data_IF_061246890427
#
_entry.id   IF_061246890427
#
_cell.length_a   1.000
_cell.length_b   1.000
_cell.length_c   1.000
_cell.angle_alpha   90.00
_cell.angle_beta   90.00
_cell.angle_gamma   90.00
#
_symmetry.space_group_name_H-M   'P 1'
#
loop_
_entity.id
_entity.type
_entity.pdbx_description
1 polymer ?
#
# COMPACT_ATOMS: atom_id res chain seq x y z
N UNK A 1 31.51 -43.69 32.27
CA UNK A 1 31.66 -42.95 30.95
C UNK A 1 30.11 -42.69 30.03
N UNK A 2 29.44 -41.39 30.37
CA UNK A 2 28.07 -41.34 29.58
C UNK A 2 28.53 -40.09 29.41
N UNK A 3 28.39 -39.30 27.95
CA UNK A 3 28.45 -38.17 27.38
C UNK A 3 27.67 -37.10 27.89
N UNK A 4 27.20 -36.20 28.12
CA UNK A 4 26.54 -35.37 28.05
C UNK A 4 25.04 -35.57 26.66
N UNK A 5 24.30 -35.35 26.64
CA UNK A 5 23.21 -34.85 25.97
C UNK A 5 22.56 -33.63 26.29
N UNK A 6 23.87 -32.51 26.39
CA UNK A 6 23.23 -30.70 26.53
C UNK A 6 23.75 -30.25 24.90
N UNK A 7 23.49 -30.69 24.38
CA UNK A 7 23.40 -29.87 22.95
C UNK A 7 22.99 -29.76 21.74
N UNK A 8 21.73 -29.69 21.76
CA UNK A 8 20.62 -29.54 20.94
C UNK A 8 19.51 -28.46 20.56
N UNK A 9 19.80 -27.96 21.97
CA UNK A 9 18.12 -26.69 22.40
C UNK A 9 19.30 -25.48 22.50
N UNK A 10 20.48 -25.02 21.92
CA UNK A 10 20.86 -23.98 22.48
C UNK A 10 20.85 -22.99 20.95
N UNK A 11 19.96 -23.08 20.11
CA UNK A 11 19.51 -22.47 18.51
C UNK A 11 19.00 -21.52 19.25
N UNK A 12 18.29 -21.29 20.48
CA UNK A 12 17.66 -19.90 20.95
C UNK A 12 18.44 -18.79 21.59
N UNK A 13 19.46 -18.96 21.87
CA UNK A 13 20.03 -17.85 21.92
C UNK A 13 20.63 -16.56 21.37
N UNK A 14 19.89 -16.61 20.39
CA UNK A 14 20.14 -15.21 19.13
C UNK A 14 19.09 -14.16 19.49
N UNK A 15 17.70 -14.57 20.53
CA UNK A 15 16.92 -13.80 20.58
C UNK A 15 17.55 -13.15 22.25
N UNK A 16 18.80 -13.05 22.20
CA UNK A 16 19.18 -11.80 23.64
C UNK A 16 17.88 -10.41 23.44
N UNK A 17 17.34 -10.80 24.57
CA UNK A 17 16.16 -9.55 24.66
C UNK A 17 16.59 -8.47 23.43
N UNK A 18 18.06 -7.71 24.15
CA UNK A 18 18.15 -6.66 23.65
C UNK A 18 18.47 -6.24 22.24
N UNK A 19 19.04 -7.24 21.26
CA UNK A 19 18.83 -7.31 19.56
C UNK A 19 17.47 -7.22 19.34
N UNK A 20 16.88 -7.91 19.69
CA UNK A 20 15.22 -8.28 19.25
C UNK A 20 14.62 -6.97 19.33
N UNK A 21 14.77 -6.16 20.96
CA UNK A 21 13.82 -5.46 21.06
C UNK A 21 14.35 -3.70 20.53
N UNK A 22 15.48 -4.06 20.02
CA UNK A 22 15.94 -2.79 18.90
C UNK A 22 15.77 -3.14 17.42
N UNK A 23 15.58 -4.24 16.96
CA UNK A 23 15.03 -4.19 15.45
C UNK A 23 13.75 -4.03 15.82
N UNK A 24 12.81 -4.70 16.70
CA UNK A 24 11.62 -4.13 16.57
C UNK A 24 11.43 -2.26 16.88
N UNK A 25 11.92 -2.08 17.49
CA UNK A 25 11.81 -0.45 17.48
C UNK A 25 12.08 -0.02 16.57
N UNK A 26 13.71 -0.24 15.51
CA UNK A 26 14.11 0.42 14.43
C UNK A 26 12.88 0.33 13.49
N UNK A 27 12.15 -1.28 13.46
CA UNK A 27 10.93 -1.27 12.52
C UNK A 27 9.80 -0.19 12.69
N UNK A 28 9.51 0.19 14.01
CA UNK A 28 8.64 0.68 14.33
C UNK A 28 8.49 2.29 13.93
N UNK A 29 10.12 2.58 14.35
CA UNK A 29 10.62 4.22 14.28
C UNK A 29 10.48 4.36 12.42
N UNK A 30 11.05 3.06 11.86
CA UNK A 30 10.68 3.47 10.41
C UNK A 30 9.70 3.65 9.80
N UNK A 31 8.78 2.82 10.44
CA UNK A 31 7.36 2.47 9.86
C UNK A 31 6.66 3.41 10.04
N UNK A 32 6.58 4.54 11.41
CA UNK A 32 6.13 5.80 11.82
C UNK A 32 6.67 6.74 10.84
N UNK A 33 8.19 6.94 10.60
CA UNK A 33 8.37 8.23 9.85
C UNK A 33 8.03 7.71 8.28
N UNK A 34 8.03 6.78 7.76
CA UNK A 34 7.92 6.22 6.16
C UNK A 34 6.54 6.90 6.27
N UNK A 35 5.36 6.27 7.25
CA UNK A 35 3.93 6.95 7.17
C UNK A 35 3.59 8.35 6.84
N UNK A 36 4.51 8.91 8.22
CA UNK A 36 4.53 10.34 8.39
C UNK A 36 5.32 10.67 6.88
N UNK A 37 6.31 10.42 6.44
CA UNK A 37 6.74 11.17 5.22
C UNK A 37 5.79 11.04 3.89
N UNK A 38 5.25 9.60 4.02
CA UNK A 38 4.10 9.28 2.88
C UNK A 38 2.61 10.56 2.75
N UNK A 39 2.22 10.88 4.19
CA UNK A 39 0.76 11.34 4.82
C UNK A 39 1.86 13.54 4.10
N UNK A 40 3.05 13.14 3.89
CA UNK A 40 3.49 15.01 3.77
C UNK A 40 3.97 14.77 1.86
N UNK A 41 4.35 13.50 1.96
CA UNK A 41 4.65 13.52 0.33
C UNK A 41 3.35 13.66 -0.50
N UNK A 42 2.12 13.13 0.10
CA UNK A 42 1.00 13.14 -0.24
C UNK A 42 0.35 14.99 -0.12
N UNK A 43 0.36 15.54 0.91
CA UNK A 43 -0.09 16.53 1.01
C UNK A 43 0.41 17.51 0.45
N UNK A 44 1.88 17.62 0.08
CA UNK A 44 2.31 18.36 -0.62
C UNK A 44 2.73 18.30 -2.37
N UNK A 45 2.33 17.13 -2.73
CA UNK A 45 2.29 16.90 -3.85
C UNK A 45 1.08 17.02 -5.01
N UNK A 46 -0.37 17.09 -3.49
CA UNK A 46 -1.94 16.72 -4.14
C UNK A 46 -1.75 15.55 -4.99
N UNK A 47 -0.90 14.61 -4.65
CA UNK A 47 -0.74 13.04 -5.16
C UNK A 47 -2.48 12.55 -4.69
N UNK A 48 -2.91 13.07 -3.75
CA UNK A 48 -4.39 12.05 -3.67
C UNK A 48 -5.15 12.72 -4.47
N UNK A 49 -5.28 13.68 -5.39
CA UNK A 49 -6.37 14.19 -6.08
C UNK A 49 -6.50 13.38 -7.42
N UNK A 50 -5.35 12.95 -8.03
CA UNK A 50 -5.60 12.23 -8.99
C UNK A 50 -5.66 10.85 -8.81
N UNK A 51 -4.75 10.14 -8.70
CA UNK A 51 -4.86 8.54 -8.18
C UNK A 51 -5.16 7.95 -7.64
N UNK A 52 -5.69 8.31 -6.31
CA UNK A 52 -6.02 7.70 -5.10
C UNK A 52 -7.51 7.79 -5.74
N UNK A 53 -8.28 9.50 -6.45
CA UNK A 53 -9.47 9.88 -6.83
C UNK A 53 -9.73 8.61 -8.17
N UNK A 54 -9.00 8.31 -8.62
CA UNK A 54 -9.77 6.85 -9.70
C UNK A 54 -9.35 5.83 -8.79
N UNK A 55 -8.51 5.58 -8.07
CA UNK A 55 -9.15 4.26 -7.40
C UNK A 55 -10.46 4.08 -6.63
N UNK A 56 -10.39 5.34 -6.30
CA UNK A 56 -12.34 5.87 -5.64
C UNK A 56 -13.38 5.51 -6.15
N UNK A 57 -12.95 6.33 -7.56
CA UNK A 57 -13.85 6.84 -8.48
C UNK A 57 -13.79 4.76 -9.34
N UNK A 58 -13.38 4.46 -9.49
CA UNK A 58 -13.15 2.90 -10.05
C UNK A 58 -14.22 1.66 -9.08
N UNK A 59 -13.61 2.28 -8.23
CA UNK A 59 -14.53 1.28 -6.96
C UNK A 59 -16.04 1.84 -6.57
N UNK A 60 -16.16 2.89 -6.42
CA UNK A 60 -17.60 3.18 -6.36
C UNK A 60 -18.30 3.12 -7.70
N UNK A 61 -17.95 3.19 -9.27
CA UNK A 61 -18.42 2.46 -10.38
C UNK A 61 -18.59 1.51 -10.37
N UNK A 62 -17.33 0.53 -9.56
CA UNK A 62 -17.84 -0.77 -9.41
C UNK A 62 -19.48 -1.46 -8.53
N UNK A 63 -19.39 -0.58 -7.44
CA UNK A 63 -20.05 -0.63 -7.15
C UNK A 63 -21.69 -0.07 -7.58
N UNK A 64 -21.52 0.46 -8.75
CA UNK A 64 -22.74 1.34 -9.17
C UNK A 64 -22.83 0.19 -10.71
N UNK A 65 -22.04 -0.84 -10.46
CA UNK A 65 -22.52 -1.61 -11.81
C UNK A 65 -21.34 -1.25 -12.79
N UNK A 66 -20.62 -0.51 -12.79
CA UNK A 66 -19.56 0.18 -14.04
C UNK A 66 -18.15 -0.50 -13.75
N UNK A 67 -17.74 -1.68 -13.93
CA UNK A 67 -16.89 -2.25 -13.49
C UNK A 67 -15.43 -1.26 -13.56
N UNK A 68 -14.91 -0.78 -12.58
CA UNK A 68 -13.18 0.00 -12.32
C UNK A 68 -13.07 1.01 -13.74
N UNK A 69 -14.69 1.46 -14.13
CA UNK A 69 -14.60 3.00 -14.72
C UNK A 69 -13.92 4.09 -13.97
N UNK A 70 -13.44 5.14 -14.72
CA UNK A 70 -12.78 6.58 -14.23
C UNK A 70 -13.09 7.54 -14.87
N UNK A 71 -13.54 8.50 -14.99
CA UNK A 71 -13.76 9.77 -15.73
C UNK A 71 -13.03 10.57 -15.46
N UNK A 72 -11.60 10.63 -16.26
CA UNK A 72 -10.77 11.95 -16.85
C UNK A 72 -11.09 12.97 -17.56
N UNK A 73 -10.58 14.13 -17.57
CA UNK A 73 -10.39 15.19 -18.53
C UNK A 73 -9.57 15.19 -19.36
N UNK A 74 -9.85 14.70 -20.54
CA UNK A 74 -8.69 14.79 -21.65
C UNK A 74 -9.00 16.23 -22.86
N UNK A 75 -7.55 16.21 -23.20
CA UNK A 75 -7.55 17.19 -24.58
C UNK A 75 -6.57 16.14 -25.24
N UNK A 76 -6.45 15.65 -26.26
CA UNK A 76 -5.45 15.22 -27.54
C UNK A 76 -5.16 16.15 -27.94
N UNK A 77 -3.79 16.20 -28.05
CA UNK A 77 -2.37 17.06 -28.28
C UNK A 77 -1.98 18.22 -27.55
N UNK A 78 -1.53 17.93 -26.47
CA UNK A 78 -0.92 18.94 -25.84
C UNK A 78 0.60 18.41 -25.05
N UNK A 79 1.95 19.02 -25.27
CA UNK A 79 2.71 18.69 -24.46
C UNK A 79 2.28 19.98 -22.60
N UNK A 80 1.56 20.10 -22.48
CA UNK A 80 0.94 21.11 -21.23
C UNK A 80 -0.09 20.80 -20.95
N UNK A 81 -0.51 19.53 -20.94
CA UNK A 81 -2.23 19.58 -20.31
C UNK A 81 -2.82 19.75 -19.14
N UNK A 82 -1.92 20.62 -18.47
CA UNK A 82 -2.50 20.89 -16.98
C UNK A 82 -3.61 22.11 -17.10
N UNK A 83 -3.80 22.90 -17.91
CA UNK A 83 -4.23 24.44 -18.00
C UNK A 83 -5.79 24.71 -18.25
N UNK A 84 -6.32 24.03 -19.40
CA UNK A 84 -7.89 23.66 -20.12
C UNK A 84 -8.71 22.79 -20.27
N UNK A 85 -9.87 22.75 -19.30
CA UNK A 85 -10.98 21.61 -19.81
C UNK A 85 -12.12 21.78 -20.77
N UNK A 86 -11.92 20.96 -21.97
CA UNK A 86 -13.76 20.99 -22.63
C UNK A 86 -14.10 19.18 -23.08
N UNK A 87 -14.47 19.10 -21.90
CA UNK A 87 -15.13 17.20 -21.80
C UNK A 87 -14.73 16.26 -20.70
N UNK A 88 -15.31 15.36 -20.70
CA UNK A 88 -15.12 13.97 -19.54
C UNK A 88 -15.32 13.00 -20.88
N UNK A 89 -13.65 12.47 -20.38
CA UNK A 89 -13.95 10.49 -21.30
C UNK A 89 -14.13 9.39 -19.94
N UNK A 90 -15.16 9.19 -20.30
CA UNK A 90 -14.96 7.21 -19.31
C UNK A 90 -13.65 6.44 -19.90
N UNK A 91 -13.54 5.97 -19.01
CA UNK A 91 -12.01 4.70 -19.49
C UNK A 91 -11.97 3.88 -18.55
N UNK A 92 -11.34 2.75 -18.86
CA UNK A 92 -11.24 1.73 -17.66
C UNK A 92 -9.68 2.32 -16.68
N UNK A 93 -10.07 1.93 -15.75
CA UNK A 93 -8.47 2.39 -14.23
C UNK A 93 -7.55 1.65 -15.22
N UNK A 94 -7.93 0.46 -15.66
CA UNK A 94 -5.97 -0.19 -15.99
C UNK A 94 -5.83 0.43 -17.39
N UNK A 95 -6.26 1.42 -18.42
CA UNK A 95 -5.55 2.10 -18.94
C UNK A 95 -4.81 3.18 -18.43
N UNK A 96 -4.83 3.34 -17.43
CA UNK A 96 -3.93 4.23 -16.69
C UNK A 96 -2.53 3.47 -15.81
N UNK A 97 -3.39 2.24 -15.34
CA UNK A 97 -3.14 1.43 -13.82
C UNK A 97 -2.82 0.31 -14.19
N UNK A 98 -2.31 -0.33 -13.83
CA UNK A 98 -2.27 -2.00 -14.35
C UNK A 98 -2.23 -2.37 -13.10
N UNK A 99 -3.28 -2.28 -11.71
CA UNK A 99 -3.39 -2.92 -10.29
C UNK A 99 -4.31 -3.86 -10.49
N UNK A 100 -4.07 -5.18 -10.61
CA UNK A 100 -4.95 -6.27 -11.13
C UNK A 100 -5.55 -6.81 -9.68
N UNK A 101 -5.11 -5.93 -8.75
CA UNK A 101 -5.67 -6.68 -6.81
C UNK A 101 -6.54 -5.76 -6.96
N UNK A 102 -6.97 -4.30 -7.61
CA UNK A 102 -7.80 -3.76 -6.61
C UNK A 102 -8.95 -4.04 -6.39
N UNK A 103 -9.68 -5.32 -7.00
CA UNK A 103 -10.77 -5.55 -6.64
C UNK A 103 -10.77 -6.38 -5.21
N UNK A 104 -9.40 -6.78 -4.96
CA UNK A 104 -9.61 -7.37 -3.15
C UNK A 104 -10.51 -6.45 -2.41
N UNK A 105 -9.99 -5.25 -2.70
CA UNK A 105 -10.31 -4.01 -1.48
C UNK A 105 -11.83 -3.68 -1.85
N UNK A 106 -12.54 -4.04 -2.82
CA UNK A 106 -13.60 -3.40 -3.04
C UNK A 106 -14.63 -3.73 -1.93
N UNK A 107 -14.72 -5.39 -1.34
CA UNK A 107 -15.80 -5.20 -0.03
C UNK A 107 -15.66 -4.58 0.75
N UNK A 108 -13.85 -3.93 1.59
CA UNK A 108 -13.77 -3.10 2.26
C UNK A 108 -14.34 -1.68 2.15
N UNK A 109 -13.65 -1.11 0.86
CA UNK A 109 -14.36 0.03 0.55
C UNK A 109 -16.18 0.15 0.47
N UNK A 110 -16.96 -0.86 0.27
CA UNK A 110 -17.86 -0.87 0.59
C UNK A 110 -18.82 -0.25 2.00
N UNK A 111 -17.72 -0.90 2.81
CA UNK A 111 -18.12 -0.62 4.34
C UNK A 111 -17.68 0.90 4.74
N UNK A 112 -16.53 1.54 4.20
CA UNK A 112 -15.27 2.33 4.19
C UNK A 112 -15.18 3.24 2.63
N UNK A 113 -16.65 4.02 2.56
CA UNK A 113 -15.90 4.86 1.52
C UNK A 113 -15.49 5.82 1.61
N UNK A 114 -14.01 6.28 1.96
CA UNK A 114 -12.92 6.97 1.74
C UNK A 114 -11.74 6.74 1.01
N UNK A 115 -11.30 7.88 0.10
CA UNK A 115 -9.97 7.76 -0.01
C UNK A 115 -9.17 7.05 1.16
N UNK A 116 -9.22 7.76 2.38
CA UNK A 116 -8.54 7.36 2.96
C UNK A 116 -7.90 6.38 3.65
N UNK A 117 -9.30 5.53 3.60
CA UNK A 117 -9.59 4.02 3.83
C UNK A 117 -8.26 3.36 3.23
N UNK A 118 -8.28 3.76 2.09
CA UNK A 118 -7.45 3.05 0.40
C UNK A 118 -5.92 3.23 1.35
N UNK A 119 -5.67 4.61 1.30
CA UNK A 119 -4.30 5.03 1.65
C UNK A 119 -4.22 4.07 2.86
N UNK A 120 -4.74 3.75 4.21
CA UNK A 120 -4.24 3.24 5.31
C UNK A 120 -4.10 1.63 5.14
N UNK A 121 -5.04 1.27 3.98
CA UNK A 121 -4.93 -0.19 3.71
C UNK A 121 -3.62 -0.38 2.99
N UNK A 122 -3.30 0.43 1.83
CA UNK A 122 -2.11 0.30 1.39
C UNK A 122 -0.95 0.32 2.27
N UNK A 123 -0.80 1.18 3.24
CA UNK A 123 0.20 1.20 4.29
C UNK A 123 0.36 -0.13 4.96
N UNK A 124 -0.63 -0.25 5.38
CA UNK A 124 -0.91 -1.46 6.14
C UNK A 124 -0.45 -2.73 5.33
N UNK A 125 -0.44 -2.92 4.10
CA UNK A 125 -0.17 -4.14 3.40
C UNK A 125 1.43 -4.29 3.03
N UNK A 126 1.87 -3.14 2.95
CA UNK A 126 3.42 -2.52 2.73
C UNK A 126 4.05 -3.35 3.72
N UNK A 127 3.60 -2.46 4.99
CA UNK A 127 4.19 -2.73 6.87
C UNK A 127 4.16 -4.46 6.82
N UNK A 128 3.13 -5.09 6.46
CA UNK A 128 3.07 -6.44 6.23
C UNK A 128 3.58 -7.30 5.52
N UNK A 129 4.41 -6.51 4.46
CA UNK A 129 5.30 -7.27 3.12
C UNK A 129 6.71 -7.64 3.77
N UNK A 130 6.98 -6.85 4.75
CA UNK A 130 8.06 -6.97 5.33
C UNK A 130 8.26 -8.26 6.70
N UNK A 131 7.03 -8.88 6.69
CA UNK A 131 7.21 -9.73 7.45
C UNK A 131 7.61 -11.06 6.78
N UNK A 132 7.36 -11.27 5.68
CA UNK A 132 7.59 -12.36 4.34
C UNK A 132 8.88 -12.75 4.18
N UNK A 133 9.51 -10.79 3.73
CA UNK A 133 10.96 -10.82 3.96
C UNK A 133 11.78 -11.39 5.10
N UNK A 134 11.28 -10.86 6.18
CA UNK A 134 12.43 -11.18 7.23
C UNK A 134 12.24 -12.45 7.92
N UNK A 135 11.04 -13.44 7.12
CA UNK A 135 11.11 -14.63 7.65
C UNK A 135 12.02 -15.32 6.45
N UNK A 136 11.94 -15.21 5.29
CA UNK A 136 13.01 -15.46 4.01
C UNK A 136 13.96 -14.83 4.48
N UNK A 137 15.27 -14.05 4.63
CA UNK A 137 15.87 -13.50 5.70
C UNK A 137 16.44 -14.40 6.54
N UNK A 138 15.64 -14.73 7.33
CA UNK A 138 15.93 -15.78 8.41
C UNK A 138 16.01 -17.36 8.32
N UNK A 139 16.06 -17.68 7.36
CA UNK A 139 16.18 -18.75 6.31
C UNK A 139 14.98 -19.81 6.88
N UNK A 140 13.51 -19.43 7.17
CA UNK A 140 12.72 -20.00 7.71
C UNK A 140 11.86 -20.81 6.34
#
# INVERSE_FOLDING_TARGET
MMRSMHCWLDERRYLRRKPFVAVVCASLAFLLLFSFMQFRLYDAFRMGLRDLGFFEQALQSTLDGKPFTIRQGYIANSSVSHLFFNGWEERSLFSEHAYGLVEIWLPLYAFFRSPYSLFVLNAISIAAAALPLYLLAAGV
#
